data_IF_110313625740
#
_entry.id   IF_110313625740
#
_cell.length_a   1.000
_cell.length_b   1.000
_cell.length_c   1.000
_cell.angle_alpha   90.00
_cell.angle_beta   90.00
_cell.angle_gamma   90.00
#
_symmetry.space_group_name_H-M   'P 1'
#
loop_
_entity.id
_entity.type
_entity.pdbx_description
1 polymer ?
#
# COMPACT_ATOMS: atom_id res chain seq x y z
N UNK A 1 -4.07 0.67 12.44
CA UNK A 1 -4.63 0.53 11.07
C UNK A 1 -4.24 2.28 10.60
N UNK A 2 -4.15 2.68 9.32
CA UNK A 2 -3.95 3.47 8.77
C UNK A 2 -4.92 4.19 7.98
N UNK A 3 -5.14 3.31 7.10
CA UNK A 3 -5.57 3.92 6.15
C UNK A 3 -6.62 2.68 5.69
N UNK A 4 -7.21 2.19 4.27
CA UNK A 4 -7.40 1.42 3.35
C UNK A 4 -6.95 1.53 1.55
N UNK A 5 -6.32 0.75 1.23
CA UNK A 5 -6.22 0.46 -0.34
C UNK A 5 -7.50 -0.06 -0.57
N UNK A 6 -7.54 0.86 -1.99
CA UNK A 6 -8.49 0.90 -3.04
C UNK A 6 -7.89 0.03 -4.43
N UNK A 7 -8.14 -0.79 -4.64
CA UNK A 7 -7.74 -1.38 -6.31
C UNK A 7 -9.64 -1.58 -7.41
N UNK A 8 -9.36 -0.90 -8.30
CA UNK A 8 -10.16 -0.82 -9.10
C UNK A 8 -9.93 -1.39 -10.10
N UNK A 9 -10.55 -2.45 -10.67
CA UNK A 9 -10.32 -3.14 -12.07
C UNK A 9 -11.14 -2.32 -12.97
N UNK A 10 -10.74 -1.90 -14.07
CA UNK A 10 -11.21 -1.96 -15.40
C UNK A 10 -10.87 -2.47 -16.69
N UNK A 11 -11.86 -2.55 -17.87
CA UNK A 11 -10.99 -3.27 -18.82
C UNK A 11 -9.70 -2.84 -19.09
N UNK A 12 -9.04 -3.92 -18.75
CA UNK A 12 -6.86 -3.59 -19.18
C UNK A 12 -6.16 -2.86 -18.46
N UNK A 13 -6.96 -1.93 -17.94
CA UNK A 13 -6.25 -1.00 -16.22
C UNK A 13 -6.68 -1.48 -14.83
N UNK A 14 -5.80 -1.46 -13.82
CA UNK A 14 -6.19 -1.46 -12.90
C UNK A 14 -5.57 -0.12 -11.89
N UNK A 15 -6.97 0.40 -11.62
CA UNK A 15 -6.68 2.19 -10.61
C UNK A 15 -6.51 1.80 -9.55
N UNK A 16 -5.35 1.75 -8.57
CA UNK A 16 -4.98 1.82 -7.63
C UNK A 16 -5.19 3.04 -6.96
N UNK A 17 -5.03 3.47 -5.15
CA UNK A 17 -5.35 4.65 -4.28
C UNK A 17 -5.09 3.87 -3.03
N UNK A 18 -4.34 5.14 -1.89
CA UNK A 18 -4.60 4.85 -0.40
C UNK A 18 -5.40 5.75 0.05
N UNK A 19 -6.17 6.10 0.60
CA UNK A 19 -7.20 6.98 1.65
C UNK A 19 -6.74 6.70 2.98
N UNK A 20 -6.25 7.57 3.88
CA UNK A 20 -5.89 7.82 5.15
C UNK A 20 -7.39 7.89 5.94
N UNK A 21 -7.16 7.29 7.33
CA UNK A 21 -8.37 7.61 8.07
C UNK A 21 -8.92 8.80 8.36
N UNK A 22 -9.71 8.62 8.71
CA UNK A 22 -10.57 10.52 8.84
C UNK A 22 -9.53 10.88 10.41
N UNK A 23 -9.86 9.94 11.48
CA UNK A 23 -8.84 10.28 12.62
C UNK A 23 -7.50 10.46 12.56
N UNK A 24 -6.51 10.46 11.46
CA UNK A 24 -5.41 10.35 11.38
C UNK A 24 -5.33 12.19 10.02
N UNK A 25 -6.81 11.88 9.26
CA UNK A 25 -6.47 13.02 8.96
C UNK A 25 -6.63 14.63 9.23
N UNK A 26 -7.13 14.43 10.67
CA UNK A 26 -7.25 16.11 11.35
C UNK A 26 -5.90 16.57 12.66
N UNK A 27 -4.52 15.17 12.69
CA UNK A 27 -3.10 15.97 13.09
C UNK A 27 -3.03 16.89 12.33
N UNK A 28 -3.03 16.71 10.97
CA UNK A 28 -1.75 17.70 10.11
C UNK A 28 -2.72 19.25 9.88
N UNK A 29 -4.12 19.86 10.79
CA UNK A 29 -4.24 20.93 11.11
C UNK A 29 -3.87 21.71 12.41
N UNK A 30 -3.15 21.20 12.95
CA UNK A 30 -2.66 21.82 14.22
C UNK A 30 -1.58 23.25 13.74
N UNK A 31 -1.46 23.83 12.63
CA UNK A 31 -0.79 24.97 12.49
C UNK A 31 -1.36 25.84 11.52
N UNK A 32 -2.31 24.99 10.61
CA UNK A 32 -3.28 25.82 9.59
C UNK A 32 -4.67 26.16 9.79
N UNK A 33 -4.83 27.18 10.54
CA UNK A 33 -6.39 27.95 10.68
C UNK A 33 -7.34 27.08 10.41
N UNK A 34 -7.97 26.31 11.12
CA UNK A 34 -9.19 25.46 11.07
C UNK A 34 -10.59 26.29 10.42
N UNK A 35 -10.35 25.79 8.92
CA UNK A 35 -11.83 26.29 8.14
C UNK A 35 -11.65 25.26 7.18
N UNK A 36 -11.79 23.75 7.33
CA UNK A 36 -13.21 23.10 6.52
C UNK A 36 -12.53 21.55 6.59
N UNK A 37 -13.73 21.31 6.42
CA UNK A 37 -14.25 19.40 6.97
C UNK A 37 -12.99 19.22 5.43
N UNK A 38 -12.01 18.74 5.38
CA UNK A 38 -11.23 18.08 4.73
C UNK A 38 -11.50 16.71 4.27
N UNK A 39 -12.20 16.45 3.35
CA UNK A 39 -12.30 14.92 3.00
C UNK A 39 -11.34 13.84 2.83
N UNK A 40 -11.08 13.08 3.12
CA UNK A 40 -9.79 11.97 3.71
C UNK A 40 -9.01 11.93 2.26
N UNK A 41 -7.98 12.75 2.24
CA UNK A 41 -6.99 12.72 1.09
C UNK A 41 -7.07 11.00 0.52
N UNK A 42 -7.51 12.07 -0.92
CA UNK A 42 -7.32 10.44 -1.90
C UNK A 42 -5.78 10.54 -2.49
N UNK A 43 -4.81 9.29 -2.26
CA UNK A 43 -3.63 9.41 -2.60
C UNK A 43 -3.60 8.50 -3.73
N UNK A 44 -3.80 8.62 -5.18
CA UNK A 44 -3.75 7.69 -6.24
C UNK A 44 -1.93 7.29 -6.75
N UNK A 45 -2.18 5.72 -6.73
CA UNK A 45 -0.68 5.37 -7.72
C UNK A 45 -1.05 5.11 -8.75
N UNK A 46 -1.01 6.58 -9.36
CA UNK A 46 -0.95 6.87 -10.92
C UNK A 46 -0.13 6.13 -11.74
N UNK A 47 0.85 5.62 -11.54
CA UNK A 47 1.92 4.86 -12.10
C UNK A 47 2.25 3.61 -11.57
N UNK A 48 2.23 2.50 -12.23
CA UNK A 48 2.70 1.14 -11.65
C UNK A 48 3.97 0.99 -12.34
N UNK A 49 4.64 0.96 -12.04
CA UNK A 49 6.02 0.35 -12.40
C UNK A 49 6.09 -1.31 -12.54
N UNK A 50 6.96 -1.83 -13.53
CA UNK A 50 7.13 -3.12 -14.06
C UNK A 50 8.78 -3.28 -13.12
N UNK A 51 8.79 -4.50 -12.42
CA UNK A 51 10.17 -4.76 -12.27
C UNK A 51 10.07 -5.88 -12.45
N UNK A 52 10.14 -5.82 -14.27
CA UNK A 52 10.61 -6.99 -14.70
C UNK A 52 12.52 -6.95 -14.79
N UNK A 53 12.78 -8.23 -15.44
CA UNK A 53 14.47 -8.39 -14.98
C UNK A 53 14.94 -8.96 -14.16
N UNK A 54 14.44 -8.37 -12.97
CA UNK A 54 15.05 -8.54 -11.24
C UNK A 54 14.42 -9.55 -10.53
N UNK A 55 14.54 -10.21 -9.70
CA UNK A 55 13.63 -10.85 -8.77
C UNK A 55 14.45 -9.81 -7.58
N UNK A 56 13.14 -9.13 -6.71
CA UNK A 56 13.33 -9.04 -4.97
C UNK A 56 12.72 -10.32 -4.48
N UNK A 57 14.13 -9.64 -3.15
CA UNK A 57 13.53 -10.52 -2.17
C UNK A 57 13.23 -9.83 -0.99
N UNK A 58 12.63 -10.00 0.30
CA UNK A 58 12.65 -9.19 1.64
C UNK A 58 12.94 -10.39 2.78
N UNK A 59 14.13 -9.66 3.18
CA UNK A 59 14.60 -10.67 4.38
C UNK A 59 14.47 -9.84 5.83
N UNK A 60 14.30 -10.43 6.71
CA UNK A 60 13.69 -9.68 7.83
C UNK A 60 14.85 -10.52 8.86
N UNK A 61 15.25 -9.42 9.48
CA UNK A 61 16.13 -9.99 10.91
C UNK A 61 15.05 -9.30 12.16
N UNK A 62 14.85 -10.34 13.10
CA UNK A 62 14.25 -9.95 14.27
C UNK A 62 14.98 -9.80 15.53
N UNK A 63 14.39 -9.10 16.89
CA UNK A 63 15.23 -8.64 17.20
C UNK A 63 15.43 -9.97 18.46
N UNK A 64 14.49 -11.22 18.19
CA UNK A 64 14.48 -12.40 18.95
C UNK A 64 15.39 -13.21 18.63
N UNK A 65 16.08 -12.92 17.93
CA UNK A 65 16.74 -14.11 17.44
C UNK A 65 16.25 -15.06 16.24
N UNK A 66 16.90 -15.10 15.18
CA UNK A 66 16.31 -15.93 14.02
C UNK A 66 16.04 -16.90 14.14
N UNK A 67 15.02 -17.29 14.54
CA UNK A 67 14.02 -18.15 14.17
C UNK A 67 13.26 -17.95 12.91
N UNK A 68 13.89 -18.69 11.73
CA UNK A 68 13.49 -18.77 10.47
C UNK A 68 12.32 -18.87 10.72
N UNK A 69 11.35 -17.79 10.20
CA UNK A 69 10.07 -17.93 9.89
C UNK A 69 10.09 -18.72 8.61
N UNK A 70 9.67 -19.80 8.16
CA UNK A 70 9.42 -20.71 6.98
C UNK A 70 8.84 -19.58 6.12
N UNK A 71 9.39 -18.30 5.36
CA UNK A 71 8.92 -17.94 4.12
C UNK A 71 7.97 -19.13 3.57
N UNK A 72 7.08 -19.53 3.80
CA UNK A 72 6.27 -20.27 2.91
C UNK A 72 6.14 -20.25 1.51
N UNK A 73 7.24 -20.55 1.09
CA UNK A 73 7.33 -21.04 -0.56
C UNK A 73 5.85 -21.84 -0.76
N UNK A 74 4.47 -21.81 -0.35
CA UNK A 74 3.22 -21.89 -1.31
C UNK A 74 2.81 -21.57 -1.71
N UNK A 75 2.84 -20.85 -2.89
CA UNK A 75 2.44 -20.15 -3.63
C UNK A 75 2.92 -19.48 -5.10
N UNK A 76 3.84 -19.88 -5.69
CA UNK A 76 4.30 -19.38 -7.11
C UNK A 76 2.99 -19.50 -7.73
N UNK A 77 1.90 -18.86 -7.61
CA UNK A 77 0.99 -18.33 -8.77
C UNK A 77 1.41 -17.18 -9.57
N UNK A 78 1.95 -16.96 -10.45
CA UNK A 78 2.48 -15.99 -11.29
C UNK A 78 0.88 -15.20 -11.55
N UNK A 79 0.86 -13.98 -10.70
CA UNK A 79 -0.75 -13.08 -11.18
C UNK A 79 -0.53 -12.98 -12.60
N UNK A 80 -0.62 -13.61 -13.38
CA UNK A 80 -1.20 -13.29 -15.09
C UNK A 80 -2.51 -12.35 -14.86
N UNK A 81 -1.65 -11.20 -15.40
CA UNK A 81 -2.59 -9.87 -15.79
C UNK A 81 -2.90 -10.35 -16.92
N UNK A 82 -4.32 -11.25 -17.59
CA UNK A 82 -5.34 -11.04 -18.33
C UNK A 82 -5.63 -9.80 -18.53
#
# INVERSE_FOLDING_TARGET
EVGKINIGKKQGKADVSFTLNEDLTSLSAFGEKAASVRAPRHHPMTTMHSVGGQTLAVFIESSAGNSQLPCSNTGKTPWRYG
#
